data_IF_132737707271
#
_entry.id   IF_132737707271
#
_cell.length_a   1.000
_cell.length_b   1.000
_cell.length_c   1.000
_cell.angle_alpha   90.00
_cell.angle_beta   90.00
_cell.angle_gamma   90.00
#
_symmetry.space_group_name_H-M   'P 1'
#
loop_
_entity.id
_entity.type
_entity.pdbx_description
1 polymer ?
#
# COMPACT_ATOMS: atom_id res chain seq x y z
N UNK A 1 2.42 -3.97 -17.58
CA UNK A 1 2.41 -2.46 -18.00
C UNK A 1 1.51 -2.28 -16.85
N UNK A 2 1.72 -0.76 -15.79
CA UNK A 2 0.84 -0.98 -14.82
C UNK A 2 -0.53 0.16 -15.35
N UNK A 3 -1.38 0.04 -15.23
CA UNK A 3 -2.75 0.74 -15.76
C UNK A 3 -2.96 1.82 -15.16
N UNK A 4 -2.39 3.20 -15.52
CA UNK A 4 -2.65 4.03 -15.56
C UNK A 4 -3.33 4.99 -15.05
N UNK A 5 -4.69 4.62 -15.83
CA UNK A 5 -6.21 5.16 -15.50
C UNK A 5 -6.03 5.00 -13.96
N UNK A 6 -6.07 3.70 -12.72
CA UNK A 6 -6.28 3.39 -12.03
C UNK A 6 -6.31 4.80 -11.00
N UNK A 7 -5.13 5.30 -11.39
CA UNK A 7 -4.74 6.92 -10.60
C UNK A 7 -5.95 8.07 -10.41
N UNK A 8 -6.66 7.99 -11.47
CA UNK A 8 -8.17 8.74 -11.73
C UNK A 8 -9.10 8.57 -10.46
N UNK A 9 -9.07 7.04 -9.70
CA UNK A 9 -10.46 6.47 -9.06
C UNK A 9 -10.15 7.37 -7.54
N UNK A 10 -11.18 8.25 -7.34
CA UNK A 10 -10.85 9.13 -6.02
C UNK A 10 -11.34 8.24 -5.15
N UNK A 11 -12.09 7.37 -4.94
CA UNK A 11 -12.93 6.52 -4.14
C UNK A 11 -12.08 5.27 -4.05
N UNK A 12 -10.49 4.96 -4.70
CA UNK A 12 -10.47 3.15 -4.36
C UNK A 12 -9.60 3.54 -3.42
N UNK A 13 -9.98 2.07 -2.21
CA UNK A 13 -9.18 2.04 -0.99
C UNK A 13 -8.64 0.84 -0.80
N UNK A 14 -8.69 -0.07 -1.97
CA UNK A 14 -7.88 -1.18 -2.04
C UNK A 14 -7.32 -1.32 -3.47
N UNK A 15 -6.37 -1.60 -3.33
CA UNK A 15 -5.76 -1.81 -4.92
C UNK A 15 -4.87 -3.26 -4.61
N UNK A 16 -5.04 -4.10 -5.06
CA UNK A 16 -4.42 -5.56 -5.42
C UNK A 16 -4.61 -6.09 -6.73
N UNK A 17 -2.90 -6.09 -7.50
CA UNK A 17 -2.83 -6.55 -9.12
C UNK A 17 -1.56 -7.40 -8.35
N UNK A 18 -1.98 -8.36 -7.52
CA UNK A 18 -0.97 -9.76 -6.92
C UNK A 18 -0.87 -10.19 -7.79
N UNK A 19 0.57 -11.06 -7.77
CA UNK A 19 0.34 -12.52 -8.93
C UNK A 19 0.36 -12.17 -10.42
N UNK A 20 0.25 -10.99 -10.70
CA UNK A 20 0.47 -10.32 -12.42
C UNK A 20 1.48 -10.92 -12.83
N UNK A 21 1.59 -11.02 -14.81
CA UNK A 21 2.82 -10.51 -15.38
C UNK A 21 2.87 -9.09 -15.34
N UNK A 22 2.86 -8.11 -14.77
CA UNK A 22 2.60 -6.54 -15.02
C UNK A 22 4.07 -6.24 -14.41
N UNK A 23 4.80 -5.24 -15.29
CA UNK A 23 6.07 -4.96 -16.06
C UNK A 23 6.43 -3.39 -15.93
N UNK A 24 7.44 -3.37 -15.69
CA UNK A 24 7.59 -1.44 -16.49
C UNK A 24 7.81 -1.43 -15.15
N UNK A 25 8.18 0.14 -15.16
CA UNK A 25 8.71 1.69 -14.14
C UNK A 25 6.91 1.97 -13.87
N UNK A 26 6.30 2.46 -12.72
CA UNK A 26 5.69 2.80 -12.14
C UNK A 26 5.94 3.93 -11.94
N UNK A 27 5.09 5.56 -12.72
CA UNK A 27 4.88 6.24 -12.55
C UNK A 27 3.40 7.45 -12.81
N UNK A 28 3.32 8.10 -11.99
CA UNK A 28 2.26 9.00 -12.13
C UNK A 28 1.99 10.04 -13.69
N UNK A 29 1.00 9.59 -14.03
CA UNK A 29 0.81 10.37 -15.57
C UNK A 29 -0.30 11.31 -15.80
N UNK A 30 -0.18 12.10 -14.48
CA UNK A 30 -0.60 13.35 -14.73
C UNK A 30 -1.66 13.77 -14.12
N UNK A 31 -2.28 13.16 -13.09
CA UNK A 31 -3.66 13.23 -11.92
C UNK A 31 -2.63 14.29 -10.55
N UNK A 32 -3.36 15.27 -10.59
CA UNK A 32 -3.36 15.64 -9.87
C UNK A 32 -2.91 15.40 -8.46
N UNK A 33 -4.01 14.60 -7.97
CA UNK A 33 -3.77 13.38 -6.51
C UNK A 33 -4.36 11.91 -6.73
N UNK A 34 -3.33 11.74 -7.01
CA UNK A 34 -3.73 9.61 -7.62
C UNK A 34 -3.71 9.15 -6.25
N UNK A 35 -4.74 8.25 -5.76
CA UNK A 35 -4.99 7.29 -5.07
C UNK A 35 -5.32 8.04 -3.88
N UNK A 36 -6.08 9.18 -3.25
CA UNK A 36 -6.47 9.99 -2.28
C UNK A 36 -7.02 9.17 -1.16
N UNK A 37 -7.54 8.07 -1.18
CA UNK A 37 -8.29 7.48 -0.17
C UNK A 37 -7.77 6.06 -0.17
N UNK A 38 -6.80 5.64 -0.95
CA UNK A 38 -6.02 4.43 -0.87
C UNK A 38 -5.56 4.29 0.74
N UNK A 39 -5.81 2.63 1.07
CA UNK A 39 -5.62 2.01 2.35
C UNK A 39 -4.95 0.47 2.22
N UNK A 40 -4.86 0.21 1.15
CA UNK A 40 -4.54 -1.11 0.51
C UNK A 40 -3.96 -0.95 -0.41
N UNK A 41 -2.53 -1.05 -0.13
CA UNK A 41 -1.70 -0.95 -1.86
C UNK A 41 -0.56 -2.66 -2.03
N UNK A 42 -1.32 -3.64 -2.48
CA UNK A 42 -0.74 -4.94 -3.30
C UNK A 42 -0.64 -5.10 -4.49
N UNK A 43 0.72 -4.58 -4.99
CA UNK A 43 1.14 -5.21 -6.16
C UNK A 43 2.54 -5.96 -6.25
N UNK A 44 2.49 -6.57 -5.05
CA UNK A 44 3.14 -8.39 -4.88
C UNK A 44 3.18 -8.90 -6.20
N UNK A 45 4.59 -9.96 -6.37
CA UNK A 45 4.71 -10.77 -7.37
C UNK A 45 3.97 -10.77 -8.65
N UNK A 46 4.79 -9.56 -8.97
CA UNK A 46 4.63 -9.29 -10.13
C UNK A 46 6.24 -8.85 -11.19
N UNK A 47 6.36 -8.29 -12.31
CA UNK A 47 7.69 -8.04 -12.86
C UNK A 47 7.73 -6.03 -13.12
N UNK A 48 7.68 -5.75 -12.17
CA UNK A 48 7.78 -3.95 -11.85
C UNK A 48 9.36 -3.87 -11.88
N UNK A 49 9.90 -2.69 -11.98
CA UNK A 49 10.78 -2.47 -12.29
C UNK A 49 11.11 -0.99 -11.83
N UNK A 50 12.53 -0.14 -11.78
CA UNK A 50 12.83 0.79 -11.95
C UNK A 50 12.36 1.52 -10.18
N UNK A 51 12.54 2.65 -9.71
CA UNK A 51 12.30 2.83 -8.71
C UNK A 51 11.03 2.95 -7.85
N UNK A 52 11.18 2.81 -6.07
CA UNK A 52 9.53 2.72 -5.99
C UNK A 52 9.25 4.15 -6.47
N UNK A 53 7.86 3.96 -6.54
CA UNK A 53 6.46 4.94 -7.07
C UNK A 53 6.18 5.90 -6.12
N UNK A 54 7.63 6.72 -5.70
CA UNK A 54 7.52 8.23 -4.95
C UNK A 54 5.98 8.51 -5.45
N UNK A 55 5.92 9.31 -6.51
CA UNK A 55 4.98 10.14 -7.12
C UNK A 55 3.17 9.24 -6.41
N UNK A 56 3.54 8.44 -6.22
CA UNK A 56 1.94 7.53 -5.63
C UNK A 56 2.25 7.84 -4.45
N UNK A 57 3.23 7.45 -3.38
CA UNK A 57 3.37 7.02 -2.21
C UNK A 57 2.87 8.79 -1.45
N UNK A 58 3.80 9.62 -2.20
CA UNK A 58 3.50 11.33 -1.44
C UNK A 58 2.03 11.51 -1.67
N UNK A 59 0.98 10.92 -1.97
CA UNK A 59 -0.25 10.80 -2.55
C UNK A 59 -1.46 10.17 -1.69
N UNK A 60 -0.30 8.76 -1.10
CA UNK A 60 -1.62 8.20 -0.06
C UNK A 60 -1.90 8.93 1.10
N UNK A 61 -3.04 10.03 0.86
CA UNK A 61 -3.49 10.36 2.17
C UNK A 61 -4.12 9.78 3.23
N UNK A 62 -4.99 8.73 2.63
CA UNK A 62 -5.52 7.56 3.31
C UNK A 62 -5.06 6.95 4.50
N UNK A 63 -3.63 7.06 4.18
CA UNK A 63 -2.64 6.17 4.86
C UNK A 63 -1.60 7.26 5.75
N UNK A 64 -1.69 8.80 5.86
CA UNK A 64 -0.96 9.83 6.24
C UNK A 64 -1.19 10.19 7.98
N UNK A 65 -3.07 9.92 7.96
CA UNK A 65 -3.23 10.94 9.33
C UNK A 65 -4.42 10.55 9.18
N UNK A 66 -5.30 9.08 10.15
CA UNK A 66 -6.09 8.66 10.00
C UNK A 66 -7.15 9.61 11.85
N UNK A 67 -7.77 10.50 11.62
CA UNK A 67 -8.65 10.90 13.04
C UNK A 67 -9.91 10.11 12.96
N UNK A 68 -9.23 8.79 13.56
CA UNK A 68 -10.37 7.90 13.71
C UNK A 68 -11.66 8.29 14.64
N UNK A 69 -12.33 9.39 15.03
CA UNK A 69 -13.31 9.65 15.30
C UNK A 69 -14.34 9.89 14.56
N UNK A 70 -14.81 9.79 13.37
CA UNK A 70 -15.93 9.69 12.07
C UNK A 70 -15.76 8.58 11.22
N UNK A 71 -16.58 7.73 11.52
CA UNK A 71 -17.65 7.01 10.66
C UNK A 71 -17.83 5.94 10.70
N UNK A 72 -18.23 5.19 11.99
CA UNK A 72 -19.09 4.14 11.51
C UNK A 72 -20.03 4.40 10.33
N UNK A 73 -19.84 3.74 10.16
CA UNK A 73 -19.87 3.59 8.52
C UNK A 73 -21.65 3.91 8.01
N UNK A 74 -21.89 4.81 7.85
CA UNK A 74 -23.03 5.18 6.97
C UNK A 74 -23.21 4.93 5.76
N UNK A 75 -22.68 3.49 5.07
CA UNK A 75 -22.78 3.13 3.87
C UNK A 75 -23.13 1.71 3.85
N UNK A 76 -23.47 0.87 5.53
CA UNK A 76 -23.26 -0.43 5.87
C UNK A 76 -24.66 0.01 6.54
N UNK A 77 -26.26 -0.15 5.49
CA UNK A 77 -27.21 -0.19 6.28
C UNK A 77 -27.45 -1.24 7.07
N UNK A 78 -28.19 -1.44 8.43
CA UNK A 78 -28.19 -2.17 9.88
C UNK A 78 -28.51 -3.32 9.81
N UNK A 79 -27.75 -4.35 8.95
CA UNK A 79 -27.61 -5.58 8.53
C UNK A 79 -26.36 -5.96 8.24
N UNK A 80 -25.41 -6.55 9.08
CA UNK A 80 -23.72 -7.31 9.19
C UNK A 80 -23.83 -8.54 8.13
N UNK A 81 -23.73 -8.73 6.64
CA UNK A 81 -23.68 -9.65 5.96
C UNK A 81 -22.74 -9.58 4.76
N UNK A 82 -21.59 -8.50 5.00
CA UNK A 82 -20.14 -8.48 4.16
C UNK A 82 -19.21 -9.03 4.73
N UNK A 83 -18.68 -10.06 4.60
CA UNK A 83 -17.68 -10.82 5.28
C UNK A 83 -16.50 -10.73 3.92
N UNK A 84 -15.74 -9.65 3.35
CA UNK A 84 -14.77 -9.56 2.56
C UNK A 84 -13.36 -10.07 3.82
N UNK A 85 -12.76 -10.65 3.18
CA UNK A 85 -11.33 -10.96 3.79
C UNK A 85 -10.58 -10.85 2.68
N UNK A 86 -8.93 -10.27 3.56
CA UNK A 86 -7.81 -10.33 2.18
C UNK A 86 -7.34 -11.20 3.01
N UNK A 87 -6.12 -12.19 2.74
CA UNK A 87 -5.19 -12.92 2.67
C UNK A 87 -4.08 -12.42 2.52
N UNK A 88 -3.17 -11.98 3.15
CA UNK A 88 -1.99 -11.61 3.23
C UNK A 88 -0.48 -12.56 3.50
N UNK A 89 0.11 -12.47 2.64
CA UNK A 89 1.00 -13.45 3.45
C UNK A 89 2.28 -12.44 4.39
N UNK A 90 2.74 -12.93 5.53
CA UNK A 90 3.71 -12.40 6.40
C UNK A 90 4.22 -13.69 6.98
N UNK A 91 5.95 -13.09 6.84
CA UNK A 91 6.73 -14.33 6.75
C UNK A 91 6.51 -15.77 6.72
N UNK A 92 6.13 -15.88 5.20
CA UNK A 92 5.34 -17.14 4.40
C UNK A 92 4.11 -17.44 5.37
N UNK A 93 3.70 -16.76 6.51
CA UNK A 93 1.76 -17.31 6.69
C UNK A 93 1.23 -16.57 5.76
N UNK A 94 0.11 -17.08 5.47
CA UNK A 94 -0.92 -16.69 5.26
C UNK A 94 -2.10 -16.49 6.19
N UNK A 95 -2.05 -14.83 6.22
CA UNK A 95 -3.32 -14.61 7.25
C UNK A 95 -4.33 -14.07 6.92
N UNK A 96 -5.61 -14.53 7.21
CA UNK A 96 -6.43 -14.19 6.52
C UNK A 96 -7.21 -13.12 7.47
N UNK A 97 -7.02 -11.85 6.77
CA UNK A 97 -7.94 -10.74 7.48
C UNK A 97 -9.51 -10.50 6.62
N UNK A 98 -10.20 -11.02 7.60
CA UNK A 98 -11.73 -10.56 7.64
C UNK A 98 -11.90 -9.52 8.20
N UNK A 99 -12.91 -8.57 7.52
CA UNK A 99 -13.47 -7.08 7.83
C UNK A 99 -12.12 -6.49 7.67
N UNK A 100 -12.33 -5.91 6.16
CA UNK A 100 -11.46 -4.75 5.46
C UNK A 100 -11.55 -3.06 5.96
N UNK A 101 -12.56 -3.08 7.01
CA UNK A 101 -13.05 -1.94 6.67
C UNK A 101 -12.94 -0.47 7.78
N UNK A 102 -12.26 -0.44 8.80
CA UNK A 102 -12.13 0.20 9.35
C UNK A 102 -10.12 0.79 9.70
N UNK A 103 -9.40 0.18 9.92
CA UNK A 103 -7.84 0.44 10.52
C UNK A 103 -7.01 0.07 9.55
N UNK A 104 -6.98 -1.12 8.79
CA UNK A 104 -6.09 -1.59 8.42
C UNK A 104 -5.49 -0.81 7.17
N UNK A 105 -4.35 -0.43 7.01
CA UNK A 105 -3.11 0.37 6.28
C UNK A 105 -2.17 -0.49 5.78
N UNK A 106 -1.98 -0.90 4.58
CA UNK A 106 -0.40 -1.62 4.25
C UNK A 106 -0.59 -1.66 2.75
N UNK A 107 1.27 -1.52 2.66
CA UNK A 107 1.61 -1.54 0.68
C UNK A 107 2.63 -3.08 1.55
N UNK A 108 2.19 -3.74 0.16
CA UNK A 108 2.56 -4.53 -0.47
C UNK A 108 3.40 -4.87 -1.93
N UNK A 109 4.94 -4.40 -1.73
CA UNK A 109 6.06 -4.37 -3.38
C UNK A 109 6.58 -5.60 -3.22
N UNK A 110 6.32 -6.80 -2.25
CA UNK A 110 7.48 -7.60 -2.44
C UNK A 110 7.14 -7.95 -3.87
N UNK A 111 8.85 -8.85 -4.57
CA UNK A 111 8.54 -9.99 -5.05
C UNK A 111 8.65 -9.10 -6.88
N UNK A 112 9.32 -8.32 -6.69
CA UNK A 112 9.22 -7.58 -7.97
C UNK A 112 10.91 -7.71 -8.42
N UNK A 113 11.37 -6.35 -9.01
CA UNK A 113 12.35 -5.98 -9.27
C UNK A 113 12.53 -4.54 -9.15
N UNK A 114 11.88 -3.71 -8.08
CA UNK A 114 12.38 -2.58 -8.14
C UNK A 114 13.71 -2.34 -7.44
N UNK A 115 14.32 -1.36 -7.41
CA UNK A 115 15.50 -0.76 -7.32
C UNK A 115 15.96 0.48 -6.75
N UNK A 116 17.35 0.49 -6.14
CA UNK A 116 17.42 2.30 -5.55
C UNK A 116 16.85 2.24 -4.54
N UNK A 117 16.78 3.82 -3.85
CA UNK A 117 16.56 3.51 -2.09
C UNK A 117 15.29 3.52 -2.00
N UNK A 118 15.30 3.38 -0.43
CA UNK A 118 13.58 3.55 0.63
C UNK A 118 13.48 5.50 0.73
N UNK A 119 12.76 5.59 -0.28
CA UNK A 119 12.24 7.07 -0.24
C UNK A 119 11.88 7.58 1.06
N UNK A 120 12.25 8.88 1.37
CA UNK A 120 12.05 9.16 2.90
C UNK A 120 10.37 9.79 3.13
N UNK A 121 9.50 9.69 2.08
CA UNK A 121 7.98 9.93 2.00
C UNK A 121 7.30 8.93 2.40
N UNK A 122 8.25 7.69 2.67
CA UNK A 122 7.28 6.37 3.29
C UNK A 122 6.81 6.58 4.88
N UNK A 123 7.68 7.96 5.48
CA UNK A 123 7.91 7.70 7.17
C UNK A 123 6.64 9.02 6.83
N UNK A 124 6.04 9.44 6.43
CA UNK A 124 5.09 9.94 6.37
C UNK A 124 3.53 9.41 6.46
N UNK A 125 3.59 8.30 6.11
CA UNK A 125 2.30 7.34 6.16
C UNK A 125 2.13 6.76 7.92
N UNK A 126 1.54 7.55 8.65
CA UNK A 126 1.66 7.60 10.29
C UNK A 126 0.43 6.27 10.53
N UNK A 127 -0.38 5.86 9.66
CA UNK A 127 -1.61 5.01 9.74
C UNK A 127 -1.00 3.29 8.97
N UNK A 128 0.45 3.52 8.63
CA UNK A 128 0.74 1.89 8.25
C UNK A 128 0.72 1.40 9.50
N UNK A 129 0.14 -0.32 9.24
CA UNK A 129 -0.02 -1.24 9.76
C UNK A 129 1.19 -1.79 9.46
N UNK A 130 1.40 -1.75 8.18
CA UNK A 130 2.25 -2.68 7.10
C UNK A 130 3.26 -3.04 6.16
N UNK A 131 4.54 -3.41 5.95
CA UNK A 131 5.30 -2.47 4.89
C UNK A 131 5.97 -3.75 4.35
N UNK A 132 5.85 -4.40 3.13
CA UNK A 132 6.80 -5.77 2.44
C UNK A 132 7.19 -4.81 1.43
N UNK A 133 8.18 -4.76 1.58
CA UNK A 133 9.39 -4.70 0.34
C UNK A 133 10.47 -5.61 -0.26
N UNK A 134 10.07 -6.79 0.79
CA UNK A 134 11.01 -7.63 0.60
C UNK A 134 11.34 -8.83 -1.06
N UNK A 135 12.57 -9.10 -1.21
CA UNK A 135 12.02 -10.03 -2.69
C UNK A 135 12.58 -8.78 -3.88
N UNK A 136 13.49 -7.99 -3.90
CA UNK A 136 13.29 -6.91 -4.56
C UNK A 136 15.10 -6.37 -4.69
N UNK A 137 15.14 -5.47 -5.86
CA UNK A 137 16.66 -5.05 -5.46
C UNK A 137 17.19 -3.42 -5.11
N UNK A 138 15.99 -3.40 -3.68
CA UNK A 138 16.69 -2.18 -3.30
C UNK A 138 17.95 -2.70 -2.87
N UNK A 139 18.56 -0.88 -2.81
CA UNK A 139 19.70 -0.49 -2.08
C UNK A 139 19.62 0.50 -1.50
N UNK A 140 21.20 0.81 -0.99
CA UNK A 140 21.09 2.39 -0.08
C UNK A 140 20.53 1.99 1.38
N UNK A 141 20.26 3.01 1.99
CA UNK A 141 20.57 2.81 3.98
C UNK A 141 19.02 2.44 3.88
N UNK A 142 18.60 2.10 5.14
CA UNK A 142 17.05 2.09 5.47
C UNK A 142 17.15 4.10 6.07
N UNK A 143 16.14 4.69 5.15
CA UNK A 143 15.66 6.29 5.91
C UNK A 143 15.49 6.43 7.09
N UNK A 144 16.44 7.08 8.12
CA UNK A 144 15.60 6.97 9.63
C UNK A 144 14.04 7.27 9.54
N UNK A 145 13.76 8.35 8.52
CA UNK A 145 12.06 8.73 8.72
C UNK A 145 11.47 7.46 9.06
N UNK A 146 11.37 6.10 8.73
CA UNK A 146 10.59 4.97 8.31
C UNK A 146 10.51 4.61 10.40
N UNK A 147 11.51 5.51 11.34
CA UNK A 147 11.07 5.61 12.66
C UNK A 147 9.86 6.22 12.94
N UNK A 148 8.96 6.94 12.14
CA UNK A 148 7.92 7.72 11.77
C UNK A 148 7.03 6.71 12.06
N UNK A 149 6.82 5.88 11.18
CA UNK A 149 5.66 5.00 11.40
C UNK A 149 5.03 4.31 12.20
N UNK A 150 5.10 5.13 13.51
CA UNK A 150 4.62 4.38 14.88
C UNK A 150 3.49 3.64 15.10
N UNK A 151 2.66 3.64 14.31
CA UNK A 151 1.73 2.73 14.12
C UNK A 151 2.08 1.07 13.18
N UNK A 152 3.33 1.11 12.62
CA UNK A 152 3.86 -0.37 12.27
C UNK A 152 3.67 -1.59 13.04
N UNK A 153 3.29 -2.46 12.46
CA UNK A 153 3.12 -3.97 13.13
C UNK A 153 3.98 -4.73 12.02
N UNK A 154 4.52 -4.92 11.12
CA UNK A 154 4.83 -5.61 10.74
C UNK A 154 6.01 -5.00 9.86
N UNK A 155 7.32 -5.44 9.74
CA UNK A 155 8.14 -4.91 8.30
C UNK A 155 8.68 -6.33 7.74
N UNK A 156 8.75 -5.78 6.52
CA UNK A 156 9.69 -6.89 5.71
C UNK A 156 11.10 -6.01 4.91
N UNK A 157 12.11 -6.16 4.67
CA UNK A 157 13.21 -5.40 4.11
C UNK A 157 13.78 -6.38 3.47
N UNK A 158 13.68 -7.77 3.60
CA UNK A 158 14.79 -8.56 2.85
C UNK A 158 14.90 -9.35 1.73
#
# INVERSE_FOLDING_TARGET
MFPGWLETLPNLQVLSLRSNKFHGVITSFGTKLPFPRLRIFDISNNYFTGPLPVSYIHNFQGMMNTNDNQTGLEYLGDNSVYNDSIVIVMKGLYIELTRILTVFTTIDLSNNMFEGEIPTVIGELHSLKGLNLSHNRITGTIPLSLGNLSNLEWLDLS
#
